data_IF_782224738181
#
_entry.id   IF_782224738181
#
_cell.length_a   1.000
_cell.length_b   1.000
_cell.length_c   1.000
_cell.angle_alpha   90.00
_cell.angle_beta   90.00
_cell.angle_gamma   90.00
#
_symmetry.space_group_name_H-M   'P 1'
#
loop_
_entity.id
_entity.type
_entity.pdbx_description
1 polymer ?
#
# COMPACT_ATOMS: atom_id res chain seq x y z
N UNK A 1 0.86 1.23 -11.21
CA UNK A 1 0.81 1.50 -10.47
C UNK A 1 -0.26 0.73 -9.14
N UNK A 2 0.09 -0.29 -8.01
CA UNK A 2 -0.77 -0.99 -7.37
C UNK A 2 -0.82 -0.27 -6.08
N UNK A 3 -2.37 0.25 -5.70
CA UNK A 3 -2.73 0.84 -4.52
C UNK A 3 -4.12 0.65 -3.97
N UNK A 4 -3.95 0.56 -3.34
CA UNK A 4 -4.77 0.21 -2.13
C UNK A 4 -5.42 0.79 -1.16
N UNK A 5 -5.97 1.26 -0.30
CA UNK A 5 -6.80 2.44 0.59
C UNK A 5 -7.34 1.31 1.77
N UNK A 6 -7.18 1.29 2.62
CA UNK A 6 -7.36 0.57 3.91
C UNK A 6 -7.08 1.56 5.31
N UNK A 7 -8.24 1.85 5.95
CA UNK A 7 -8.70 2.40 7.01
C UNK A 7 -7.36 2.45 8.20
N UNK A 8 -6.81 1.10 8.22
CA UNK A 8 -5.99 1.21 9.38
C UNK A 8 -5.37 -0.33 9.30
N UNK A 9 -3.93 -0.52 9.59
CA UNK A 9 -3.61 -2.05 9.84
C UNK A 9 -3.26 -2.41 11.04
N UNK A 10 -3.81 -1.75 12.45
CA UNK A 10 -3.58 -1.92 13.45
C UNK A 10 -3.95 -3.12 14.01
N UNK A 11 -4.92 -3.69 13.20
CA UNK A 11 -5.28 -5.02 13.80
C UNK A 11 -4.94 -5.64 12.63
N UNK A 12 -4.15 -6.69 13.17
CA UNK A 12 -3.49 -7.90 13.03
C UNK A 12 -4.18 -8.92 11.77
N UNK A 13 -5.45 -8.99 12.24
CA UNK A 13 -6.47 -9.82 11.09
C UNK A 13 -6.37 -8.77 9.72
N UNK A 14 -7.10 -7.76 10.11
CA UNK A 14 -7.21 -6.85 8.98
C UNK A 14 -5.37 -6.54 7.99
N UNK A 15 -4.61 -6.68 8.56
CA UNK A 15 -3.33 -6.07 8.16
C UNK A 15 -3.01 -7.47 7.79
N UNK A 16 -3.34 -8.77 8.15
CA UNK A 16 -2.93 -9.81 7.39
C UNK A 16 -3.59 -10.04 6.04
N UNK A 17 -4.82 -10.01 6.09
CA UNK A 17 -5.74 -9.91 4.85
C UNK A 17 -5.49 -9.54 3.99
N UNK A 18 -4.81 -7.87 4.13
CA UNK A 18 -5.03 -6.86 2.87
C UNK A 18 -3.64 -6.98 2.75
N UNK A 19 -2.85 -7.49 3.34
CA UNK A 19 -1.14 -7.53 2.75
C UNK A 19 -1.72 -8.89 1.68
N UNK A 20 -2.49 -9.81 2.56
CA UNK A 20 -1.97 -11.28 0.67
C UNK A 20 -3.15 -10.75 0.34
N UNK A 21 -4.21 -10.19 0.10
CA UNK A 21 -5.04 -9.79 -1.02
C UNK A 21 -3.96 -8.88 -2.27
N UNK A 22 -2.91 -7.65 -1.31
CA UNK A 22 -2.20 -6.98 -2.65
C UNK A 22 -0.51 -7.84 -2.97
N UNK A 23 -0.71 -8.68 -2.10
CA UNK A 23 0.35 -9.92 -2.76
C UNK A 23 -0.04 -10.73 -3.81
N UNK A 24 -0.97 -11.33 -3.70
CA UNK A 24 -1.61 -12.01 -4.99
C UNK A 24 -1.81 -10.84 -6.36
N UNK A 25 -2.46 -10.17 -6.09
CA UNK A 25 -2.47 -9.21 -6.70
C UNK A 25 -1.19 -8.65 -7.09
N UNK A 26 -0.25 -8.84 -6.90
CA UNK A 26 1.12 -8.07 -7.49
C UNK A 26 1.63 -9.33 -8.11
N UNK A 27 1.24 -10.48 -7.86
CA UNK A 27 2.10 -11.48 -8.50
C UNK A 27 1.23 -11.86 -9.40
N UNK A 28 -0.31 -11.81 -9.92
CA UNK A 28 -0.95 -11.78 -10.76
C UNK A 28 -0.50 -10.71 -11.89
N UNK A 29 -0.09 -9.51 -11.76
CA UNK A 29 -0.29 -8.35 -12.61
C UNK A 29 1.56 -8.42 -12.46
N UNK A 30 2.49 -9.42 -11.85
CA UNK A 30 3.86 -9.11 -12.09
C UNK A 30 4.59 -7.58 -11.94
N UNK A 31 4.07 -7.18 -10.47
CA UNK A 31 4.33 -6.18 -10.61
C UNK A 31 4.76 -6.19 -8.86
N UNK A 32 6.56 -5.85 -8.84
CA UNK A 32 7.17 -5.82 -7.93
C UNK A 32 6.66 -4.43 -6.66
N UNK A 33 6.13 -3.76 -6.97
CA UNK A 33 5.75 -2.53 -5.25
C UNK A 33 4.14 -2.18 -4.97
N UNK A 34 3.50 -2.01 -4.47
CA UNK A 34 2.90 -1.84 -4.07
C UNK A 34 2.44 -0.58 -3.07
N UNK A 35 1.54 -0.04 -3.20
CA UNK A 35 1.21 0.75 -1.68
C UNK A 35 -0.19 1.01 -1.26
N UNK A 36 -0.18 1.00 0.24
CA UNK A 36 -1.51 0.78 0.79
C UNK A 36 -1.38 2.29 1.39
N UNK A 37 -2.46 2.40 1.36
CA UNK A 37 -2.97 3.90 1.74
C UNK A 37 -3.65 4.13 3.18
N UNK A 38 -3.18 4.52 3.83
CA UNK A 38 -4.17 4.04 5.44
C UNK A 38 -4.33 5.85 6.06
N UNK A 39 -5.02 5.88 7.36
CA UNK A 39 -5.52 7.41 7.58
C UNK A 39 -4.08 7.66 8.15
N UNK A 40 -3.62 6.84 9.06
CA UNK A 40 -1.93 7.81 9.75
C UNK A 40 -0.67 6.77 9.83
N UNK A 41 -0.68 5.32 9.31
CA UNK A 41 -0.13 4.56 9.54
C UNK A 41 1.24 4.38 8.29
N UNK A 42 2.77 4.55 8.85
CA UNK A 42 3.46 4.15 8.16
C UNK A 42 4.40 3.57 7.96
N UNK A 43 4.82 2.63 6.80
CA UNK A 43 5.71 1.31 7.55
C UNK A 43 6.11 0.66 5.84
N UNK A 44 6.95 -0.22 5.89
CA UNK A 44 8.00 -0.54 4.59
C UNK A 44 7.37 -2.50 4.96
N UNK A 45 6.36 -2.93 3.95
CA UNK A 45 6.75 -4.40 4.16
C UNK A 45 7.29 -4.68 3.20
N UNK A 46 8.66 -5.74 3.05
CA UNK A 46 9.12 -6.32 2.22
C UNK A 46 8.59 -7.91 2.38
N UNK A 47 8.38 -8.57 0.88
CA UNK A 47 7.61 -9.80 0.63
C UNK A 47 8.62 -10.40 -0.22
N UNK A 48 8.12 -11.79 -0.41
CA UNK A 48 8.68 -12.08 -1.83
C UNK A 48 8.03 -11.73 -2.85
N UNK A 49 6.95 -11.17 -3.18
CA UNK A 49 5.93 -10.75 -4.15
C UNK A 49 7.03 -9.42 -4.71
N UNK A 50 7.55 -8.90 -3.27
CA UNK A 50 8.31 -7.35 -4.21
C UNK A 50 7.64 -6.21 -2.32
N UNK A 51 7.75 -5.21 -2.44
CA UNK A 51 7.76 -4.48 -1.69
C UNK A 51 7.00 -3.65 -1.58
N UNK A 52 5.68 -3.65 -0.35
CA UNK A 52 4.65 -2.63 -0.19
C UNK A 52 4.69 -1.85 0.82
N UNK A 53 4.70 -0.48 0.59
CA UNK A 53 4.68 1.22 1.36
C UNK A 53 2.99 1.14 1.62
N UNK A 54 3.59 1.55 2.80
CA UNK A 54 2.11 2.16 3.64
C UNK A 54 2.31 3.13 4.01
N UNK A 55 1.52 3.88 3.56
CA UNK A 55 1.31 5.61 4.06
C UNK A 55 0.43 5.94 4.27
N UNK A 56 0.26 7.34 5.65
CA UNK A 56 -0.75 8.07 5.83
C UNK A 56 -1.28 8.64 4.69
N UNK A 57 -2.29 8.69 4.45
CA UNK A 57 -3.64 10.01 3.37
C UNK A 57 -2.65 11.17 2.95
N UNK A 58 -2.12 11.32 4.33
CA UNK A 58 -1.63 13.36 4.18
C UNK A 58 -0.46 13.06 3.33
N UNK A 59 0.70 11.84 3.36
CA UNK A 59 1.55 12.05 2.71
C UNK A 59 1.19 11.59 1.34
N UNK A 60 0.51 10.58 1.18
CA UNK A 60 0.29 10.10 0.20
C UNK A 60 -0.02 11.43 -0.80
N UNK A 61 -1.15 12.47 -0.40
CA UNK A 61 -1.99 13.69 -1.14
C UNK A 61 -0.27 14.56 -1.55
N UNK A 62 0.62 14.39 -0.44
CA UNK A 62 1.62 15.40 -0.46
C UNK A 62 2.52 14.57 -1.90
N UNK A 63 2.50 13.81 -1.79
CA UNK A 63 3.65 13.39 -2.66
C UNK A 63 3.12 12.88 -4.08
N UNK A 64 1.65 13.10 -4.93
CA UNK A 64 1.46 13.31 -5.69
C UNK A 64 1.88 14.02 -6.60
N UNK A 65 1.68 13.58 -7.54
CA UNK A 65 2.53 14.32 -8.75
C UNK A 65 1.45 16.03 -8.83
N UNK A 66 2.19 16.97 -9.11
CA UNK A 66 1.33 18.17 -9.14
C UNK A 66 0.67 18.12 -10.51
N UNK A 67 -0.96 18.69 -10.35
CA UNK A 67 -1.40 18.97 -11.81
C UNK A 67 -0.68 20.64 -11.87
N UNK A 68 -0.24 20.49 -13.30
CA UNK A 68 -0.02 21.99 -14.09
C UNK A 68 -1.04 21.84 -14.89
N UNK A 69 -1.69 23.60 -14.92
CA UNK A 69 -2.44 24.14 -15.61
C UNK A 69 -2.55 25.16 -16.24
#
# INVERSE_FOLDING_TARGET
MLIQVCETLAEPQARQREVAALIESMTDLNVKSATIVTRAQSERIKTDAGTIEVVPIWKFLLDLPESKE
#
